data_IF_009078429912
#
_entry.id   IF_009078429912
#
_cell.length_a   1.000
_cell.length_b   1.000
_cell.length_c   1.000
_cell.angle_alpha   90.00
_cell.angle_beta   90.00
_cell.angle_gamma   90.00
#
_symmetry.space_group_name_H-M   'P 1'
#
loop_
_entity.id
_entity.type
_entity.pdbx_description
1 polymer ?
#
# COMPACT_ATOMS: atom_id res chain seq x y z
N UNK A 1 -24.70 -15.98 -7.54
CA UNK A 1 -24.21 -17.23 -7.76
C UNK A 1 -23.30 -18.23 -8.10
N UNK A 2 -22.61 -18.92 -7.31
CA UNK A 2 -21.50 -19.39 -7.74
C UNK A 2 -21.77 -20.46 -8.71
N UNK A 3 -20.69 -20.45 -10.01
CA UNK A 3 -20.86 -21.07 -10.78
C UNK A 3 -19.73 -22.20 -11.32
N UNK A 4 -19.40 -23.14 -11.06
CA UNK A 4 -18.24 -23.75 -11.16
C UNK A 4 -17.63 -23.82 -12.32
N UNK A 5 -17.59 -23.00 -13.06
CA UNK A 5 -16.74 -22.98 -14.41
C UNK A 5 -16.69 -21.62 -15.07
N UNK A 6 -17.41 -20.73 -14.41
CA UNK A 6 -17.86 -19.01 -14.79
C UNK A 6 -17.72 -18.25 -14.01
N UNK A 7 -16.91 -16.96 -14.63
CA UNK A 7 -17.04 -16.17 -13.51
C UNK A 7 -18.22 -15.31 -12.50
N UNK A 8 -18.45 -15.45 -11.01
CA UNK A 8 -19.78 -15.16 -10.41
C UNK A 8 -20.68 -14.02 -10.96
N UNK A 9 -21.46 -14.90 -11.30
CA UNK A 9 -22.70 -13.44 -11.67
C UNK A 9 -23.57 -12.59 -10.92
N UNK A 10 -23.14 -11.82 -10.46
CA UNK A 10 -24.15 -10.09 -9.55
C UNK A 10 -25.51 -10.73 -9.84
N UNK A 11 -26.29 -10.68 -9.53
CA UNK A 11 -27.66 -10.18 -10.00
C UNK A 11 -27.80 -9.23 -9.21
N UNK A 12 -28.76 -7.96 -9.55
CA UNK A 12 -29.66 -7.62 -8.75
C UNK A 12 -30.51 -7.61 -8.27
N UNK A 13 -30.88 -7.38 -6.45
CA UNK A 13 -32.06 -8.01 -5.70
C UNK A 13 -33.04 -6.89 -6.22
N UNK A 14 -34.11 -7.95 -6.51
CA UNK A 14 -35.54 -7.40 -7.04
C UNK A 14 -36.08 -6.04 -6.04
N UNK A 15 -35.71 -6.54 -4.22
CA UNK A 15 -36.77 -5.63 -3.77
C UNK A 15 -35.60 -4.94 -2.93
N UNK A 16 -34.37 -4.93 -3.35
CA UNK A 16 -33.18 -3.24 -2.84
C UNK A 16 -32.76 -2.64 -3.87
N UNK A 17 -33.04 -3.22 -5.05
CA UNK A 17 -32.72 -2.98 -6.56
C UNK A 17 -31.02 -1.94 -6.57
N UNK A 18 -30.29 -3.44 -5.56
CA UNK A 18 -29.03 -3.48 -5.34
C UNK A 18 -28.09 -2.25 -4.03
N UNK A 19 -29.72 -1.43 -3.55
CA UNK A 19 -29.23 -0.26 -2.65
C UNK A 19 -29.04 -1.14 -1.51
N UNK A 20 -28.97 -2.40 -0.98
CA UNK A 20 -29.20 -3.28 0.27
C UNK A 20 -29.88 -2.90 0.92
N UNK A 21 -30.76 -1.70 1.29
CA UNK A 21 -31.66 -1.30 2.21
C UNK A 21 -33.26 -1.18 1.33
N UNK A 22 -34.14 -1.43 2.14
CA UNK A 22 -35.80 -1.40 1.48
C UNK A 22 -35.97 0.15 1.73
N UNK A 23 -36.42 0.18 1.07
CA UNK A 23 -37.35 1.68 0.45
C UNK A 23 -37.87 2.53 1.96
N UNK A 24 -38.06 2.06 2.42
CA UNK A 24 -38.70 2.98 4.06
C UNK A 24 -37.59 3.04 4.69
N UNK A 25 -35.99 2.32 4.82
CA UNK A 25 -34.97 2.60 5.39
C UNK A 25 -34.31 3.69 5.07
N UNK A 26 -34.72 3.72 3.24
CA UNK A 26 -34.08 4.83 2.67
C UNK A 26 -34.51 6.78 2.60
N UNK A 27 -35.70 6.55 3.26
CA UNK A 27 -36.63 7.43 4.27
C UNK A 27 -36.03 8.47 5.23
N UNK A 28 -35.36 7.66 5.81
CA UNK A 28 -34.63 8.32 7.34
C UNK A 28 -33.35 8.96 6.74
N UNK A 29 -33.16 10.04 6.53
CA UNK A 29 -31.79 10.70 6.42
C UNK A 29 -31.36 11.80 7.55
N UNK A 30 -29.90 12.03 6.88
CA UNK A 30 -29.09 12.25 7.31
C UNK A 30 -28.74 13.72 7.00
N UNK A 31 -29.01 14.75 8.01
CA UNK A 31 -28.62 15.97 7.52
C UNK A 31 -27.20 16.22 7.53
N UNK A 32 -26.15 16.42 6.11
CA UNK A 32 -24.85 16.62 6.72
C UNK A 32 -24.05 17.90 5.27
N UNK A 33 -23.39 18.68 5.89
CA UNK A 33 -22.99 19.46 4.13
C UNK A 33 -24.05 20.36 3.53
N UNK A 34 -25.38 20.71 4.31
CA UNK A 34 -26.25 21.00 3.50
C UNK A 34 -27.45 19.81 2.55
N UNK A 35 -26.87 18.57 2.45
CA UNK A 35 -27.55 17.58 1.92
C UNK A 35 -28.21 16.80 2.74
N UNK A 36 -29.27 16.25 2.61
CA UNK A 36 -30.26 14.71 3.33
C UNK A 36 -29.82 13.53 2.42
N UNK A 37 -29.19 12.81 3.38
CA UNK A 37 -28.70 11.52 2.72
C UNK A 37 -28.85 10.37 3.25
N UNK A 38 -29.72 9.25 2.81
CA UNK A 38 -30.10 7.95 3.34
C UNK A 38 -28.67 7.34 3.66
N UNK A 39 -28.61 5.98 4.27
CA UNK A 39 -27.72 5.16 4.41
C UNK A 39 -27.65 4.59 2.66
N UNK A 40 -28.33 4.61 1.99
CA UNK A 40 -28.25 4.15 0.28
C UNK A 40 -27.34 5.07 -0.39
N UNK A 41 -27.17 7.06 -0.43
CA UNK A 41 -26.64 7.49 -0.53
C UNK A 41 -25.34 7.71 -0.07
N UNK A 42 -25.32 6.98 1.49
CA UNK A 42 -23.91 7.47 1.77
C UNK A 42 -23.07 6.22 1.44
N UNK A 43 -23.77 4.85 0.79
CA UNK A 43 -22.63 3.88 0.62
C UNK A 43 -22.71 3.99 -1.13
N UNK A 44 -23.06 4.64 -1.42
CA UNK A 44 -22.43 5.48 -3.22
C UNK A 44 -21.66 6.38 -3.24
N UNK A 45 -20.59 6.97 -1.60
CA UNK A 45 -19.67 7.69 -1.61
C UNK A 45 -18.91 7.17 -1.75
N UNK A 46 -17.32 7.88 -2.21
CA UNK A 46 -16.68 7.23 -2.30
C UNK A 46 -15.60 7.94 -1.14
N UNK A 47 -14.49 7.04 -0.51
CA UNK A 47 -13.62 7.27 0.58
C UNK A 47 -13.33 8.31 0.42
N UNK A 48 -12.61 9.19 -0.83
CA UNK A 48 -12.47 10.83 -0.48
C UNK A 48 -14.27 11.77 -0.22
N UNK A 49 -15.00 11.44 -1.27
CA UNK A 49 -16.27 12.28 -0.61
C UNK A 49 -16.65 11.80 0.43
N UNK A 50 -16.42 10.79 1.45
CA UNK A 50 -16.99 10.28 2.40
C UNK A 50 -16.05 11.21 3.73
N UNK A 51 -14.96 10.89 3.34
CA UNK A 51 -14.27 11.91 3.99
C UNK A 51 -14.10 13.09 4.38
N UNK A 52 -14.06 13.95 3.07
CA UNK A 52 -14.77 15.35 3.27
C UNK A 52 -16.28 15.50 3.98
N UNK A 53 -17.28 14.30 3.58
CA UNK A 53 -18.29 15.11 3.83
C UNK A 53 -18.84 15.03 5.54
N UNK A 54 -17.88 13.70 6.54
CA UNK A 54 -17.69 13.48 7.73
C UNK A 54 -16.94 13.94 8.29
N UNK A 55 -15.95 15.43 7.69
CA UNK A 55 -14.80 15.73 8.44
C UNK A 55 -14.72 16.16 10.02
N UNK A 56 -16.63 16.85 10.15
CA UNK A 56 -16.54 16.75 12.03
C UNK A 56 -16.30 15.46 12.82
N UNK A 57 -16.62 14.25 11.90
CA UNK A 57 -16.59 12.85 12.46
C UNK A 57 -15.45 12.13 12.76
N UNK A 58 -14.73 12.89 13.77
CA UNK A 58 -13.57 11.81 13.90
C UNK A 58 -13.08 10.51 13.85
N UNK A 59 -14.51 10.25 14.29
CA UNK A 59 -14.22 8.29 14.47
C UNK A 59 -14.62 7.65 12.86
N UNK A 60 -15.70 8.86 11.90
CA UNK A 60 -15.39 7.95 11.13
C UNK A 60 -14.28 8.53 9.49
N UNK A 61 -14.18 9.71 10.03
CA UNK A 61 -12.77 10.03 9.34
C UNK A 61 -11.17 9.33 9.54
N UNK A 62 -10.92 8.83 11.18
CA UNK A 62 -10.30 7.95 11.64
C UNK A 62 -10.50 6.46 10.97
N UNK A 63 -11.77 5.91 10.78
CA UNK A 63 -12.07 4.46 10.00
C UNK A 63 -11.31 4.50 9.01
N UNK A 64 -11.84 5.70 7.98
CA UNK A 64 -11.87 5.95 6.53
C UNK A 64 -10.41 6.32 5.84
N UNK A 65 -10.00 7.21 6.88
CA UNK A 65 -8.33 7.52 6.52
C UNK A 65 -7.21 6.56 5.53
N UNK A 66 -7.37 5.06 6.30
CA UNK A 66 -6.22 4.15 6.19
C UNK A 66 -6.43 4.08 4.82
N UNK A 67 -7.73 3.66 4.25
CA UNK A 67 -8.14 3.46 2.71
C UNK A 67 -7.86 4.30 2.04
N UNK A 68 -7.75 5.74 2.41
CA UNK A 68 -7.20 7.00 1.41
C UNK A 68 -5.69 7.09 1.40
N UNK A 69 -5.39 6.43 2.56
CA UNK A 69 -3.74 6.43 2.93
C UNK A 69 -3.13 5.38 1.75
N UNK A 70 -4.06 4.32 1.12
CA UNK A 70 -3.30 3.07 0.47
C UNK A 70 -3.80 3.11 -0.70
N UNK A 71 -4.58 4.42 -1.62
CA UNK A 71 -4.85 4.81 -2.46
C UNK A 71 -6.20 4.56 -2.92
N UNK A 72 -7.10 4.27 -2.13
CA UNK A 72 -7.95 3.21 -2.31
C UNK A 72 -9.37 4.60 -2.58
N UNK A 73 -8.97 5.62 -2.32
CA UNK A 73 -9.80 7.04 -2.11
C UNK A 73 -10.87 7.08 -2.94
N UNK A 74 -10.89 6.46 -4.52
CA UNK A 74 -11.98 6.53 -5.17
C UNK A 74 -12.69 5.35 -5.08
N UNK A 75 -12.79 4.11 -4.23
CA UNK A 75 -13.46 3.19 -4.31
C UNK A 75 -15.18 3.38 -3.39
N UNK A 76 -15.82 2.92 -3.67
CA UNK A 76 -17.15 3.22 -3.10
C UNK A 76 -17.79 2.47 -1.97
N UNK A 77 -18.09 3.00 -0.79
CA UNK A 77 -18.21 2.17 0.44
C UNK A 77 -19.30 1.43 0.30
N UNK A 78 -20.07 1.14 -0.59
CA UNK A 78 -20.74 0.08 -0.78
C UNK A 78 -20.21 -0.53 -1.56
N UNK A 79 -18.90 -0.42 -2.39
CA UNK A 79 -18.54 -1.62 -3.31
C UNK A 79 -18.20 -3.15 -2.58
N UNK A 80 -18.95 -4.23 -3.52
CA UNK A 80 -18.86 -5.42 -2.88
C UNK A 80 -17.19 -5.82 -3.14
N UNK A 81 -16.81 -6.30 -1.99
CA UNK A 81 -15.22 -6.84 -2.31
C UNK A 81 -14.76 -7.45 -3.22
N UNK A 82 -15.85 -8.82 -3.60
CA UNK A 82 -15.40 -9.10 -4.73
C UNK A 82 -15.20 -8.47 -6.29
N UNK A 83 -15.94 -7.27 -6.19
CA UNK A 83 -15.56 -6.38 -7.45
C UNK A 83 -14.34 -5.89 -7.36
N UNK A 84 -13.58 -5.44 -6.42
CA UNK A 84 -12.25 -5.10 -6.22
C UNK A 84 -11.17 -6.41 -7.11
N UNK A 85 -10.19 -5.61 -8.00
CA UNK A 85 -9.02 -6.11 -8.31
C UNK A 85 -8.17 -6.59 -7.27
N UNK A 86 -7.28 -7.59 -7.60
CA UNK A 86 -6.17 -7.68 -7.04
C UNK A 86 -5.99 -6.99 -5.89
N UNK A 87 -5.02 -6.30 -7.00
CA UNK A 87 -4.17 -4.91 -6.34
C UNK A 87 -5.12 -4.06 -5.29
N UNK A 88 -6.48 -3.90 -5.65
CA UNK A 88 -7.30 -3.55 -4.94
C UNK A 88 -7.47 -3.83 -3.33
N UNK A 89 -7.55 -5.27 -3.50
CA UNK A 89 -7.96 -6.23 -2.12
C UNK A 89 -6.84 -6.39 -1.39
N UNK A 90 -5.84 -6.07 -2.30
CA UNK A 90 -4.33 -6.36 -1.61
C UNK A 90 -4.42 -5.34 -0.68
N UNK A 91 -4.10 -3.90 -1.21
CA UNK A 91 -4.38 -2.69 -0.44
C UNK A 91 -5.54 -2.12 0.50
N UNK A 92 -6.69 -2.97 0.78
CA UNK A 92 -7.86 -3.00 1.41
C UNK A 92 -7.40 -3.91 2.59
N UNK A 93 -6.14 -4.90 2.54
CA UNK A 93 -6.01 -5.69 3.27
C UNK A 93 -4.49 -4.66 4.15
N UNK A 94 -3.94 -4.45 3.49
CA UNK A 94 -3.37 -3.77 4.08
C UNK A 94 -3.70 -2.39 4.77
N UNK A 95 -4.81 -1.62 4.70
CA UNK A 95 -5.68 -0.07 4.99
C UNK A 95 -6.16 -1.21 6.71
N UNK A 96 -6.43 -2.39 6.60
CA UNK A 96 -6.63 -3.03 7.93
C UNK A 96 -5.79 -3.00 8.79
N UNK A 97 -4.15 -3.32 7.89
CA UNK A 97 -3.64 -3.36 9.41
C UNK A 97 -3.04 -2.38 9.68
N UNK A 98 -3.04 -1.05 8.93
CA UNK A 98 -2.38 0.65 9.21
C UNK A 98 -3.73 1.04 10.14
N UNK A 99 -5.24 0.71 10.34
CA UNK A 99 -6.09 1.13 11.02
C UNK A 99 -5.83 0.40 12.59
N UNK A 100 -5.24 -1.18 12.26
CA UNK A 100 -4.94 -1.86 13.87
C UNK A 100 -3.88 -0.89 14.27
N UNK A 101 -2.68 -0.59 13.54
CA UNK A 101 -1.58 0.18 14.28
C UNK A 101 -1.50 0.96 14.83
N UNK A 102 -2.45 1.99 14.06
CA UNK A 102 -3.28 3.47 14.76
C UNK A 102 -3.98 3.19 16.08
N UNK A 103 -4.33 2.23 16.15
CA UNK A 103 -5.71 2.07 17.60
C UNK A 103 -4.59 1.51 18.82
N UNK A 104 -3.43 0.68 18.16
CA UNK A 104 -2.61 -0.01 18.57
C UNK A 104 -1.30 1.80 19.62
N UNK A 105 -1.31 2.07 18.96
CA UNK A 105 0.13 3.14 18.81
C UNK A 105 -0.71 4.66 20.01
N UNK A 106 -1.80 4.51 19.98
CA UNK A 106 -2.96 5.61 21.02
C UNK A 106 -3.02 4.31 22.69
N UNK A 107 -2.90 3.38 22.10
CA UNK A 107 -3.01 2.49 23.35
C UNK A 107 -1.83 2.27 24.26
N UNK A 108 -0.75 2.29 23.46
CA UNK A 108 0.18 1.70 24.14
C UNK A 108 1.06 3.39 25.11
N UNK A 109 1.09 3.98 26.57
CA UNK A 109 1.78 4.21 27.52
C UNK A 109 2.63 3.43 27.63
N UNK A 110 2.56 1.78 27.67
CA UNK A 110 3.30 1.18 28.10
C UNK A 110 4.07 0.15 27.47
N UNK A 111 5.56 0.59 27.14
CA UNK A 111 6.47 -0.08 26.22
C UNK A 111 6.24 -1.72 27.03
N UNK A 112 5.56 -2.70 26.16
CA UNK A 112 6.23 -3.69 26.30
C UNK A 112 6.48 -3.81 24.91
N UNK A 113 8.16 -4.28 24.30
CA UNK A 113 8.87 -4.72 23.75
C UNK A 113 7.42 -5.41 22.58
N UNK A 114 6.52 -4.84 21.32
CA UNK A 114 5.57 -5.89 20.28
C UNK A 114 6.46 -6.53 19.42
N UNK A 115 6.40 -7.79 19.81
CA UNK A 115 6.97 -8.11 18.40
C UNK A 115 6.30 -7.59 17.19
N UNK A 116 7.58 -7.29 16.37
CA UNK A 116 7.25 -6.99 14.90
C UNK A 116 6.51 -8.11 14.09
N UNK A 117 5.56 -7.93 13.04
CA UNK A 117 4.84 -8.53 12.42
C UNK A 117 5.79 -8.52 10.86
N UNK A 118 5.95 -9.58 10.44
CA UNK A 118 6.66 -9.66 8.78
C UNK A 118 5.25 -9.60 7.92
N UNK A 119 5.55 -8.38 7.13
CA UNK A 119 4.41 -8.37 6.04
C UNK A 119 5.15 -8.80 4.52
N UNK A 120 4.53 -9.51 3.95
CA UNK A 120 4.58 -9.94 2.90
C UNK A 120 4.34 -9.09 1.28
N UNK A 121 4.21 -8.65 0.25
CA UNK A 121 3.58 -8.07 -0.42
C UNK A 121 3.91 -8.45 -1.77
N UNK A 122 3.54 -9.05 -2.47
CA UNK A 122 3.52 -9.84 -4.07
C UNK A 122 2.98 -8.44 -4.76
N UNK A 123 3.99 -7.36 -5.76
CA UNK A 123 3.55 -6.45 -7.29
C UNK A 123 2.66 -5.30 -6.47
N UNK A 124 2.78 -4.56 -5.02
CA UNK A 124 1.70 -4.03 -4.45
C UNK A 124 1.40 -2.90 -5.05
N UNK A 125 2.19 -2.44 -6.27
CA UNK A 125 1.91 -1.26 -7.60
C UNK A 125 1.65 -1.62 -8.43
N UNK A 126 0.93 -2.89 -8.77
CA UNK A 126 0.23 -3.12 -10.13
C UNK A 126 -0.75 -2.27 -10.21
N UNK A 127 -1.18 -2.10 -11.15
CA UNK A 127 -2.19 -0.81 -11.91
C UNK A 127 -2.67 0.45 -11.10
N UNK A 128 -1.36 0.95 -9.97
CA UNK A 128 -1.13 2.13 -9.48
C UNK A 128 -0.70 3.34 -10.18
N UNK A 129 -1.49 4.44 -10.24
CA UNK A 129 -1.10 5.50 -10.96
C UNK A 129 -0.02 6.38 -10.19
N UNK A 130 0.68 7.32 -10.55
CA UNK A 130 2.16 7.38 -9.93
C UNK A 130 1.83 8.09 -8.45
N UNK A 131 0.53 8.76 -8.48
CA UNK A 131 0.50 9.53 -7.27
C UNK A 131 -0.07 8.76 -6.20
N UNK A 132 -0.60 7.96 -6.67
CA UNK A 132 -0.95 6.19 -5.66
C UNK A 132 0.17 5.57 -5.14
N UNK A 133 1.21 5.37 -5.84
CA UNK A 133 2.71 4.74 -5.86
C UNK A 133 2.94 5.23 -4.13
N UNK A 134 3.08 6.84 -4.89
CA UNK A 134 3.95 7.55 -3.43
C UNK A 134 2.56 7.23 -2.10
N UNK A 135 1.44 7.47 -2.57
CA UNK A 135 0.30 7.27 -1.10
C UNK A 135 0.79 5.81 -0.86
N UNK A 136 0.63 4.72 -1.07
CA UNK A 136 1.21 3.27 -0.66
C UNK A 136 2.59 3.29 -0.13
N UNK A 137 3.97 4.17 -0.84
CA UNK A 137 5.22 4.15 0.15
C UNK A 137 4.91 4.90 1.41
N UNK A 138 4.07 5.60 1.66
CA UNK A 138 3.86 6.72 3.03
C UNK A 138 3.11 5.51 3.62
N UNK A 139 2.16 4.59 3.03
CA UNK A 139 1.48 3.45 4.03
C UNK A 139 2.48 2.53 4.41
N UNK A 140 3.39 2.11 3.54
CA UNK A 140 4.40 1.09 4.08
C UNK A 140 5.18 1.62 5.21
N UNK A 141 5.75 2.80 5.12
CA UNK A 141 6.76 3.48 5.62
C UNK A 141 5.76 3.47 7.40
N UNK A 142 4.72 4.03 7.25
CA UNK A 142 4.11 4.03 8.96
C UNK A 142 4.15 2.49 8.84
N UNK A 143 4.14 1.40 8.48
CA UNK A 143 4.08 -0.07 8.90
C UNK A 143 5.70 -0.31 9.86
N UNK A 144 7.01 0.32 9.21
CA UNK A 144 8.11 0.00 9.33
C UNK A 144 8.43 0.83 10.46
N UNK A 145 7.67 2.34 10.96
CA UNK A 145 7.90 3.44 11.56
C UNK A 145 6.93 2.70 13.19
N UNK A 146 6.01 1.76 12.78
CA UNK A 146 5.53 1.28 13.78
C UNK A 146 6.20 -0.31 14.24
N UNK A 147 7.36 -0.46 13.56
CA UNK A 147 8.13 -1.72 14.29
C UNK A 147 8.14 -2.96 13.96
N UNK A 148 6.96 -2.86 12.76
CA UNK A 148 7.06 -3.88 11.46
C UNK A 148 8.19 -4.34 10.56
N UNK A 149 8.20 -5.35 9.49
CA UNK A 149 9.24 -5.79 8.79
C UNK A 149 8.35 -5.78 7.52
N UNK A 150 8.84 -4.95 6.53
CA UNK A 150 8.26 -5.85 5.32
C UNK A 150 9.08 -6.50 3.96
N UNK A 151 8.82 -7.10 3.40
CA UNK A 151 9.21 -7.76 1.98
C UNK A 151 8.34 -7.83 1.12
N UNK A 152 9.24 -6.84 0.06
CA UNK A 152 8.31 -6.62 -1.38
C UNK A 152 8.57 -7.24 -2.28
N UNK A 153 7.91 -7.86 -3.20
CA UNK A 153 8.45 -8.42 -4.61
C UNK A 153 7.90 -7.16 -5.20
N UNK A 154 8.93 -6.56 -6.35
CA UNK A 154 8.76 -5.66 -7.19
C UNK A 154 9.79 -5.12 -8.13
N UNK A 155 9.14 -4.57 -9.35
CA UNK A 155 10.20 -4.39 -10.22
C UNK A 155 9.97 -2.63 -10.29
N UNK A 156 9.08 -1.48 -9.94
CA UNK A 156 8.74 -0.88 -10.20
C UNK A 156 10.06 0.15 -9.51
N UNK A 157 10.59 1.02 -9.72
CA UNK A 157 12.10 1.07 -9.75
C UNK A 157 11.74 2.39 -8.58
N UNK A 158 10.93 2.96 -8.23
CA UNK A 158 10.61 3.97 -7.20
C UNK A 158 10.67 3.15 -6.01
N UNK A 159 10.06 1.96 -5.88
CA UNK A 159 9.93 1.31 -4.34
C UNK A 159 11.23 0.87 -4.48
N UNK A 160 11.91 -0.31 -5.15
CA UNK A 160 13.26 -0.58 -5.26
C UNK A 160 13.80 0.34 -5.10
N UNK A 161 13.95 1.24 -5.37
CA UNK A 161 15.28 2.83 -4.91
C UNK A 161 14.93 3.36 -3.49
N UNK A 162 13.72 3.24 -2.86
CA UNK A 162 13.36 3.62 -1.60
C UNK A 162 13.53 2.79 -0.76
N UNK A 163 13.59 1.35 -0.84
CA UNK A 163 14.35 -0.06 -0.40
C UNK A 163 15.60 0.14 0.80
N UNK A 164 15.52 0.03 2.03
CA UNK A 164 16.60 -0.31 2.67
C UNK A 164 17.75 -1.56 2.03
N UNK A 165 17.25 -2.64 1.80
CA UNK A 165 17.58 -3.89 1.09
C UNK A 165 17.14 -4.15 0.21
N UNK A 166 18.34 -4.55 -0.72
CA UNK A 166 17.74 -5.33 -2.33
C UNK A 166 18.42 -6.74 -1.92
N UNK A 167 17.20 -7.56 -2.77
CA UNK A 167 17.89 -8.86 -3.17
C UNK A 167 17.30 -9.32 -4.30
N UNK A 168 18.43 -9.45 -5.26
CA UNK A 168 18.46 -9.13 -6.77
C UNK A 168 18.65 -10.72 -7.10
N UNK A 169 17.39 -11.10 -7.51
CA UNK A 169 17.38 -12.38 -8.31
C UNK A 169 17.16 -12.53 -9.97
N UNK A 170 17.82 -13.44 -10.51
CA UNK A 170 18.39 -13.44 -11.81
C UNK A 170 19.00 -14.31 -12.98
N UNK A 171 19.61 -14.19 -13.72
CA UNK A 171 19.27 -13.13 -14.71
C UNK A 171 17.79 -13.52 -15.30
N UNK A 172 17.53 -14.90 -15.83
CA UNK A 172 16.54 -15.45 -16.40
C UNK A 172 15.38 -15.86 -15.31
N UNK A 173 13.97 -16.82 -15.96
CA UNK A 173 12.92 -17.05 -14.94
C UNK A 173 13.18 -18.40 -15.09
N UNK A 174 12.04 -19.84 -14.65
CA UNK A 174 12.11 -20.76 -14.38
C UNK A 174 13.31 -21.58 -14.19
N UNK A 175 13.23 -22.87 -15.13
CA UNK A 175 14.04 -23.69 -14.64
C UNK A 175 15.83 -23.30 -15.06
N UNK A 176 16.13 -21.71 -15.09
CA UNK A 176 17.62 -21.45 -15.91
C UNK A 176 17.52 -20.30 -14.92
N UNK A 177 16.76 -19.68 -14.05
CA UNK A 177 16.29 -18.95 -13.32
C UNK A 177 16.54 -18.86 -11.81
N UNK A 178 16.75 -17.50 -11.48
CA UNK A 178 16.57 -17.59 -9.10
C UNK A 178 17.47 -17.46 -8.34
N UNK A 179 18.99 -17.55 -9.52
CA UNK A 179 19.95 -17.27 -8.56
C UNK A 179 20.30 -15.94 -7.99
N UNK A 180 20.78 -15.91 -6.86
CA UNK A 180 21.13 -14.35 -6.49
C UNK A 180 22.24 -13.92 -7.23
N UNK A 181 21.63 -12.95 -7.41
CA UNK A 181 22.50 -11.64 -8.56
C UNK A 181 23.72 -11.02 -7.36
N UNK A 182 22.87 -10.71 -6.75
CA UNK A 182 23.07 -9.42 -6.11
C UNK A 182 22.83 -8.83 -4.35
N UNK A 183 22.99 -8.63 -3.32
CA UNK A 183 22.38 -8.33 -2.31
C UNK A 183 22.92 -7.08 -1.84
N UNK A 184 22.01 -6.49 -1.45
CA UNK A 184 22.89 -4.85 -0.48
C UNK A 184 21.41 -3.70 -0.54
N UNK A 185 22.27 -2.62 -0.20
CA UNK A 185 21.62 -1.29 -0.32
C UNK A 185 21.58 -0.92 -1.73
N UNK A 186 20.52 -0.18 -1.84
CA UNK A 186 20.28 0.54 -3.76
C UNK A 186 21.74 1.41 -4.34
N UNK A 187 22.30 1.53 -3.10
CA UNK A 187 23.89 1.57 -3.61
C UNK A 187 24.46 0.91 -3.89
N UNK A 188 24.94 -0.22 -3.37
CA UNK A 188 25.41 -1.16 -3.81
C UNK A 188 25.23 -1.85 -5.04
N UNK A 189 23.83 -2.16 -5.35
CA UNK A 189 23.52 -2.78 -6.82
C UNK A 189 23.80 -1.54 -7.71
N UNK A 190 23.56 -0.31 -7.68
CA UNK A 190 23.96 0.54 -8.62
C UNK A 190 25.73 0.31 -8.85
N UNK A 191 26.80 -0.17 -7.69
CA UNK A 191 27.81 -0.40 -8.17
C UNK A 191 28.40 -1.48 -8.90
N UNK A 192 27.00 -2.63 -8.80
CA UNK A 192 27.54 -4.35 -9.15
C UNK A 192 27.43 -4.35 -10.59
N UNK A 193 28.22 -5.01 -11.16
CA UNK A 193 28.42 -4.99 -12.53
C UNK A 193 27.55 -5.59 -13.61
N UNK A 194 27.05 -7.03 -12.84
CA UNK A 194 25.66 -8.00 -13.36
C UNK A 194 25.11 -8.18 -13.13
N UNK A 195 24.36 -6.86 -11.68
CA UNK A 195 23.07 -6.66 -11.42
C UNK A 195 22.16 -5.65 -12.71
N UNK A 196 21.46 -6.49 -13.51
CA UNK A 196 20.38 -5.81 -14.23
C UNK A 196 19.12 -4.85 -13.63
N UNK A 197 18.76 -4.91 -12.40
CA UNK A 197 18.46 -4.01 -11.41
C UNK A 197 19.03 -2.31 -11.23
N UNK A 198 20.69 -2.95 -10.85
CA UNK A 198 21.64 -1.93 -11.17
C UNK A 198 21.72 -0.71 -12.06
N UNK A 199 21.81 -1.69 -12.98
CA UNK A 199 21.78 -1.05 -14.42
C UNK A 199 20.87 -0.08 -14.51
N UNK A 200 19.51 -0.40 -14.16
CA UNK A 200 18.25 -0.04 -14.50
C UNK A 200 18.00 1.04 -13.47
N UNK A 201 18.58 0.72 -12.40
CA UNK A 201 18.21 2.19 -11.06
C UNK A 201 19.51 3.40 -11.48
N UNK A 202 20.50 2.84 -12.43
CA UNK A 202 21.55 3.92 -13.07
C UNK A 202 21.33 4.79 -13.68
N UNK A 203 20.07 3.64 -14.76
CA UNK A 203 19.59 5.05 -16.02
C UNK A 203 18.13 5.62 -15.43
N UNK A 204 17.88 5.09 -14.47
CA UNK A 204 16.64 5.85 -13.79
C UNK A 204 16.95 6.97 -13.40
N UNK A 205 18.24 7.46 -12.38
CA UNK A 205 18.76 8.55 -11.68
C UNK A 205 18.91 9.62 -12.49
N UNK A 206 19.89 8.52 -14.11
CA UNK A 206 20.00 9.81 -15.05
C UNK A 206 19.09 10.54 -15.42
N UNK A 207 17.86 9.29 -15.56
CA UNK A 207 16.79 10.23 -16.44
C UNK A 207 16.10 11.34 -15.57
N UNK A 208 15.93 10.94 -14.42
CA UNK A 208 15.35 12.05 -13.20
C UNK A 208 16.59 13.35 -12.82
N UNK A 209 17.88 13.15 -13.16
CA UNK A 209 18.53 14.50 -12.93
C UNK A 209 19.06 15.59 -14.42
N UNK A 210 18.24 14.54 -15.61
CA UNK A 210 18.23 15.35 -16.88
C UNK A 210 17.37 16.19 -16.93
N UNK A 211 15.71 15.31 -16.62
CA UNK A 211 14.75 16.22 -16.74
C UNK A 211 14.51 17.52 -16.09
N UNK A 212 14.46 18.60 -16.47
CA UNK A 212 14.84 19.66 -15.84
C UNK A 212 13.40 20.46 -16.13
N UNK A 213 12.37 19.46 -16.15
CA UNK A 213 11.14 19.92 -16.10
C UNK A 213 10.85 19.94 -14.46
N UNK A 214 10.64 21.06 -14.08
CA UNK A 214 10.28 21.70 -13.07
C UNK A 214 8.88 21.19 -12.71
N UNK A 215 8.48 19.87 -12.87
CA UNK A 215 6.89 19.74 -11.81
C UNK A 215 6.94 20.14 -11.12
N UNK A 216 6.20 21.53 -10.84
CA UNK A 216 5.79 22.70 -9.94
C UNK A 216 4.60 21.77 -9.41
N UNK A 217 4.99 21.56 -7.55
CA UNK A 217 4.23 20.40 -6.86
C UNK A 217 4.07 19.13 -6.85
N UNK A 218 5.20 18.42 -6.83
CA UNK A 218 5.80 17.46 -6.30
C UNK A 218 6.99 16.78 -5.21
N UNK A 219 7.29 17.46 -4.32
CA UNK A 219 8.65 17.12 -3.89
C UNK A 219 9.17 15.76 -3.91
N UNK A 220 10.17 15.55 -4.78
CA UNK A 220 10.93 14.58 -4.98
C UNK A 220 10.37 13.59 -4.05
N UNK A 221 10.31 12.14 -3.85
CA UNK A 221 10.05 11.20 -3.06
C UNK A 221 10.28 10.60 -2.49
N UNK A 222 11.88 11.00 -2.19
CA UNK A 222 12.82 11.07 -1.54
C UNK A 222 12.55 12.25 -0.32
N UNK A 223 12.63 13.08 -0.71
CA UNK A 223 12.13 14.43 0.18
C UNK A 223 11.17 14.09 1.29
N UNK A 224 10.29 12.92 1.10
CA UNK A 224 9.13 12.67 2.11
C UNK A 224 10.10 11.35 2.48
N UNK A 225 10.78 10.35 2.09
CA UNK A 225 11.54 9.48 2.74
C UNK A 225 12.89 10.00 3.44
N UNK A 226 13.08 10.77 3.93
CA UNK A 226 14.39 11.19 4.47
C UNK A 226 14.16 11.54 5.87
N UNK A 227 13.56 10.66 6.90
CA UNK A 227 13.42 11.13 8.28
C UNK A 227 12.95 9.59 8.84
N UNK A 228 14.27 8.90 8.80
CA UNK A 228 14.52 8.04 9.87
C UNK A 228 16.11 7.54 9.62
N UNK A 229 16.72 7.45 10.41
CA UNK A 229 18.48 7.19 10.45
C UNK A 229 18.22 5.21 9.79
N UNK A 230 19.12 4.61 9.09
CA UNK A 230 19.12 3.37 9.02
C UNK A 230 19.28 2.99 9.90
N UNK A 231 18.43 1.50 10.36
CA UNK A 231 18.17 0.93 11.32
C UNK A 231 20.07 -0.12 11.07
N UNK A 232 20.03 -0.70 12.08
CA UNK A 232 21.56 -1.67 11.88
C UNK A 232 20.80 -2.45 10.70
N UNK A 233 21.93 -3.12 10.32
CA UNK A 233 21.76 -4.61 9.33
C UNK A 233 21.77 -5.28 10.13
N UNK A 234 20.37 -5.99 9.38
CA UNK A 234 19.91 -7.56 10.14
C UNK A 234 20.74 -8.22 10.17
N UNK A 235 21.91 -8.78 9.16
CA UNK A 235 22.71 -10.01 8.88
C UNK A 235 23.94 -9.78 9.63
N UNK A 236 24.72 -9.53 10.88
CA UNK A 236 26.03 -10.39 10.93
C UNK A 236 25.94 -11.37 10.32
N UNK A 237 26.66 -11.96 9.50
CA UNK A 237 27.42 -13.22 9.16
C UNK A 237 27.85 -13.92 10.42
N UNK A 238 27.36 -14.62 10.86
CA UNK A 238 27.94 -15.94 11.57
C UNK A 238 29.10 -16.46 10.76
N UNK A 239 30.25 -16.22 11.45
CA UNK A 239 31.61 -16.54 10.81
C UNK A 239 31.76 -18.28 11.40
N UNK A 240 31.53 -19.13 10.73
CA UNK A 240 31.75 -20.43 10.89
C UNK A 240 33.30 -20.52 11.16
N UNK A 241 33.71 -20.29 12.49
CA UNK A 241 34.97 -21.15 13.29
C UNK A 241 35.18 -22.35 12.89
N UNK A 242 35.87 -22.71 12.00
CA UNK A 242 36.09 -24.44 12.04
C UNK A 242 37.52 -24.37 13.07
N UNK A 243 37.22 -25.54 13.73
CA UNK A 243 38.02 -25.69 14.95
C UNK A 243 38.45 -27.33 14.92
N UNK A 244 39.44 -27.80 14.77
CA UNK A 244 40.04 -29.20 14.67
C UNK A 244 39.54 -30.12 15.11
#
# INVERSE_FOLDING_TARGET
VEMQFLSDVYLRCPDCDGTRYRAELREIKLSRGGKELSIADVLELTVADAVRLFAADRDVVRALQPLADVGLDYVKLGQPVPTLSGGEAQRLKLAGFLAEAAKNASASRQKLAKKGTLFLFDEPTTGLHFDDIAKLMRALRKLLEAGHSLLVIEHNLDVVRASDWIVDLGPEGGEDGGELVAEGTPADLRAHPRSHTGAALREYDQSLGQGGLAVEEGRPLQALLRKSPPGPPFFKGGEHAGGG
#
